data_IF_801161213008
#
_entry.id   IF_801161213008
#
_cell.length_a   1.000
_cell.length_b   1.000
_cell.length_c   1.000
_cell.angle_alpha   90.00
_cell.angle_beta   90.00
_cell.angle_gamma   90.00
#
_symmetry.space_group_name_H-M   'P 1'
#
loop_
_entity.id
_entity.type
_entity.pdbx_description
1 polymer ?
#
# COMPACT_ATOMS: atom_id res chain seq x y z
N UNK A 1 -4.42 1.50 18.44
CA UNK A 1 -3.97 2.28 17.36
C UNK A 1 -3.09 3.77 17.71
N UNK A 2 -1.78 3.28 16.47
CA UNK A 2 -0.74 4.42 16.62
C UNK A 2 -1.78 5.14 16.00
N UNK A 3 -1.66 6.59 16.50
CA UNK A 3 -2.70 7.75 16.30
C UNK A 3 -1.65 8.75 15.10
N UNK A 4 -2.28 8.89 13.65
CA UNK A 4 -1.33 9.31 12.44
C UNK A 4 -0.78 10.91 13.07
N UNK A 5 0.43 11.24 12.56
CA UNK A 5 1.04 12.45 12.19
C UNK A 5 0.49 13.02 11.05
N UNK A 6 0.44 14.75 11.35
CA UNK A 6 0.06 15.58 10.04
C UNK A 6 1.66 15.72 9.16
N UNK A 7 1.93 15.46 7.98
CA UNK A 7 2.75 15.96 6.71
C UNK A 7 1.72 16.85 6.11
N UNK A 8 2.46 18.10 6.44
CA UNK A 8 1.25 19.19 5.39
C UNK A 8 -0.71 18.52 5.47
N UNK A 9 -0.82 18.28 6.71
CA UNK A 9 -2.38 18.51 6.40
C UNK A 9 -2.82 16.54 6.33
N UNK A 10 -1.79 15.65 5.70
CA UNK A 10 -2.00 14.32 5.20
C UNK A 10 -1.93 14.01 6.44
N UNK A 11 -2.76 12.58 6.81
CA UNK A 11 -2.73 11.80 8.05
C UNK A 11 -1.59 10.38 7.48
N UNK A 12 -0.34 10.53 8.19
CA UNK A 12 0.39 9.62 7.48
C UNK A 12 0.22 8.72 9.44
N UNK A 13 0.86 7.59 9.34
CA UNK A 13 0.61 6.75 10.85
C UNK A 13 2.59 6.02 10.51
N UNK A 14 3.18 6.53 11.13
CA UNK A 14 4.25 6.07 11.95
C UNK A 14 4.61 5.21 12.24
N UNK A 15 4.36 3.97 11.45
CA UNK A 15 4.35 2.11 11.66
C UNK A 15 5.91 2.22 11.41
N UNK A 16 6.46 1.06 11.60
CA UNK A 16 7.28 0.30 11.33
C UNK A 16 6.97 -0.52 9.93
N UNK A 17 7.53 -1.73 9.50
CA UNK A 17 7.63 -2.58 8.43
C UNK A 17 6.76 -3.50 8.50
N UNK A 18 7.34 -3.65 10.06
CA UNK A 18 6.35 -5.19 10.79
C UNK A 18 5.13 -4.53 11.37
N UNK A 19 4.79 -3.50 11.78
CA UNK A 19 3.62 -3.07 12.74
C UNK A 19 2.59 -2.96 11.09
N UNK A 20 3.10 -2.40 10.51
CA UNK A 20 2.17 -2.64 8.76
C UNK A 20 1.85 -4.11 8.71
N UNK A 21 2.64 -4.85 8.45
CA UNK A 21 2.26 -6.36 8.09
C UNK A 21 1.51 -6.95 9.22
N UNK A 22 1.65 -6.84 10.42
CA UNK A 22 1.37 -7.07 11.88
C UNK A 22 -0.11 -6.95 11.75
N UNK A 23 -0.47 -5.46 11.24
CA UNK A 23 -2.22 -4.63 10.95
C UNK A 23 -2.96 -5.19 10.03
N UNK A 24 -1.97 -5.19 8.83
CA UNK A 24 -3.11 -5.96 7.76
C UNK A 24 -3.16 -7.53 7.50
N UNK A 25 -2.48 -7.99 8.29
CA UNK A 25 -2.58 -9.48 8.61
C UNK A 25 -3.87 -9.64 10.00
N UNK A 26 -4.27 -9.18 10.69
CA UNK A 26 -5.04 -8.34 11.69
C UNK A 26 -6.47 -8.17 10.40
N UNK A 27 -6.29 -7.74 9.77
CA UNK A 27 -7.56 -6.78 9.13
C UNK A 27 -7.85 -8.13 8.18
N UNK A 28 -7.00 -8.77 7.51
CA UNK A 28 -6.94 -9.89 6.48
C UNK A 28 -7.84 -10.95 7.33
N UNK A 29 -7.57 -11.39 8.30
CA UNK A 29 -8.32 -12.22 9.52
C UNK A 29 -9.61 -11.91 9.78
N UNK A 30 -10.29 -10.81 10.02
CA UNK A 30 -11.07 -10.27 10.68
C UNK A 30 -11.94 -9.96 9.06
N UNK A 31 -11.29 -10.15 7.95
CA UNK A 31 -12.04 -10.31 6.85
C UNK A 31 -12.81 -8.76 6.59
N UNK A 32 -11.86 -7.84 7.21
CA UNK A 32 -12.17 -6.46 6.70
C UNK A 32 -11.49 -5.63 5.62
N UNK A 33 -12.47 -5.14 5.00
CA UNK A 33 -11.82 -4.60 3.62
C UNK A 33 -10.90 -3.28 4.10
N UNK A 34 -10.11 -2.98 3.91
CA UNK A 34 -9.20 -1.68 4.16
C UNK A 34 -8.28 -1.55 3.17
N UNK A 35 -8.03 -0.22 3.07
CA UNK A 35 -7.77 0.51 2.13
C UNK A 35 -6.24 1.14 2.77
N UNK A 36 -5.08 0.60 1.73
CA UNK A 36 -3.52 1.73 1.92
C UNK A 36 -3.25 2.10 1.36
N UNK A 37 -2.62 3.22 1.84
CA UNK A 37 -1.90 4.14 1.07
C UNK A 37 -0.44 4.05 1.33
N UNK A 38 0.62 3.68 0.46
CA UNK A 38 1.91 3.96 0.36
C UNK A 38 2.67 5.64 0.14
N UNK A 39 2.38 6.96 1.06
CA UNK A 39 2.76 8.28 0.64
C UNK A 39 4.00 8.52 0.62
N UNK A 40 4.55 8.75 -0.25
CA UNK A 40 5.68 9.56 -0.79
C UNK A 40 5.59 11.02 -1.16
N UNK A 41 6.49 11.67 -1.45
CA UNK A 41 6.45 13.30 -1.36
C UNK A 41 5.69 13.63 -2.00
N UNK A 42 5.74 12.94 -3.56
CA UNK A 42 5.06 13.47 -4.37
C UNK A 42 3.19 13.02 -4.13
N UNK A 43 2.80 12.02 -4.09
CA UNK A 43 1.74 11.77 -3.47
C UNK A 43 1.09 13.22 -2.07
N UNK A 44 1.94 13.57 -1.02
CA UNK A 44 1.38 14.29 -0.03
C UNK A 44 1.96 15.47 -0.79
N UNK A 45 2.46 15.81 -2.05
CA UNK A 45 2.53 17.48 -2.86
C UNK A 45 1.08 17.33 -3.45
N UNK A 46 0.41 16.31 -4.68
CA UNK A 46 -0.77 16.18 -5.07
C UNK A 46 -1.98 16.41 -4.13
N UNK A 47 -2.19 15.87 -2.89
CA UNK A 47 -2.88 16.35 -1.93
C UNK A 47 -2.86 17.48 -1.75
N UNK A 48 -2.08 18.82 -1.96
CA UNK A 48 -2.17 19.87 -1.36
C UNK A 48 -2.98 20.75 -2.77
N UNK A 49 -2.36 20.18 -4.08
CA UNK A 49 -3.07 20.34 -5.68
C UNK A 49 -4.32 20.33 -5.56
N UNK A 50 -4.59 19.02 -5.44
CA UNK A 50 -6.41 18.18 -5.36
C UNK A 50 -6.68 18.28 -4.38
N UNK A 51 -7.88 18.88 -4.20
CA UNK A 51 -8.91 18.20 -2.72
C UNK A 51 -9.45 17.29 -2.91
N UNK A 52 -9.97 16.92 -3.50
CA UNK A 52 -10.42 15.65 -4.12
C UNK A 52 -9.86 14.64 -4.24
N UNK A 53 -8.43 14.17 -4.43
CA UNK A 53 -7.43 13.42 -4.08
C UNK A 53 -7.15 13.40 -2.59
N UNK A 54 -7.35 15.03 -1.97
CA UNK A 54 -6.66 14.56 -0.21
C UNK A 54 -7.56 14.12 0.35
N UNK A 55 -8.92 14.28 0.15
CA UNK A 55 -9.88 13.83 0.59
C UNK A 55 -10.06 12.27 0.54
N UNK A 56 -10.10 11.23 -0.63
CA UNK A 56 -9.28 10.05 -0.85
C UNK A 56 -8.40 9.68 -0.05
N UNK A 57 -7.04 10.19 0.51
CA UNK A 57 -5.90 9.46 0.88
C UNK A 57 -6.04 10.17 2.08
N UNK A 58 -6.94 11.54 3.06
CA UNK A 58 -7.14 11.72 4.03
C UNK A 58 -8.30 10.67 4.56
N UNK A 59 -9.23 11.01 4.24
CA UNK A 59 -10.84 10.47 4.67
C UNK A 59 -11.50 9.16 4.62
N UNK A 60 -10.42 8.45 3.09
CA UNK A 60 -11.09 7.28 2.81
C UNK A 60 -10.04 5.96 3.08
N UNK A 61 -8.66 6.18 2.79
CA UNK A 61 -7.89 5.29 3.15
C UNK A 61 -7.80 5.46 5.07
N UNK A 62 -7.32 3.87 5.40
CA UNK A 62 -7.29 3.28 6.69
C UNK A 62 -5.93 3.51 7.24
N UNK A 63 -5.05 3.33 6.25
CA UNK A 63 -3.60 3.31 7.38
C UNK A 63 -2.41 3.76 5.47
N UNK A 64 -2.09 5.14 6.07
CA UNK A 64 -1.47 5.97 5.10
C UNK A 64 0.17 5.93 5.69
N UNK A 65 1.09 5.16 4.85
CA UNK A 65 2.81 4.92 5.45
C UNK A 65 3.49 5.78 5.02
N UNK A 66 4.50 5.93 5.66
CA UNK A 66 5.32 7.42 4.93
C UNK A 66 5.97 6.01 3.97
N UNK A 67 6.64 6.23 2.71
CA UNK A 67 7.35 5.79 1.75
C UNK A 67 8.17 6.93 1.26
N UNK A 68 9.29 6.40 0.93
CA UNK A 68 10.18 7.33 0.42
C UNK A 68 11.18 8.12 1.33
N UNK A 69 11.99 8.68 1.44
CA UNK A 69 12.95 9.07 2.21
C UNK A 69 12.47 10.71 2.63
N UNK A 70 11.47 11.45 1.81
CA UNK A 70 11.32 12.81 1.48
C UNK A 70 10.17 12.72 2.75
N UNK A 71 9.15 11.98 2.99
CA UNK A 71 8.11 11.62 4.01
C UNK A 71 8.22 11.41 5.41
N UNK A 72 9.59 10.35 5.58
CA UNK A 72 10.11 10.34 6.50
C UNK A 72 11.00 11.33 7.13
N UNK A 73 11.78 12.26 6.18
CA UNK A 73 12.32 13.05 6.36
C UNK A 73 11.44 14.53 7.43
N UNK A 74 10.51 14.82 6.36
CA UNK A 74 8.97 15.61 6.85
C UNK A 74 8.54 15.66 8.33
N UNK A 75 7.95 13.94 8.00
CA UNK A 75 7.87 13.97 9.48
C UNK A 75 8.19 13.89 10.86
N UNK A 76 10.07 13.84 10.86
CA UNK A 76 11.06 13.62 11.76
C UNK A 76 11.54 15.41 11.67
N UNK A 77 11.50 16.02 11.01
CA UNK A 77 11.75 17.64 10.95
C UNK A 77 10.05 18.55 11.75
N UNK A 78 8.88 18.06 11.57
CA UNK A 78 7.62 18.61 12.72
C UNK A 78 8.41 18.06 13.84
N UNK A 79 8.71 17.07 14.21
CA UNK A 79 9.46 16.71 16.08
C UNK A 79 8.82 15.63 15.74
N UNK A 80 8.16 14.66 14.80
CA UNK A 80 7.34 13.64 15.18
C UNK A 80 8.58 12.68 14.78
N UNK A 81 7.83 11.60 15.45
CA UNK A 81 9.15 9.88 15.80
C UNK A 81 8.45 9.27 14.59
N UNK A 82 9.05 9.35 13.75
CA UNK A 82 9.06 8.39 12.11
C UNK A 82 10.04 7.16 12.38
N UNK A 83 9.71 5.77 12.46
CA UNK A 83 10.84 4.91 13.40
C UNK A 83 11.67 4.46 11.83
N UNK A 84 10.88 4.43 10.95
CA UNK A 84 11.32 4.22 9.50
C UNK A 84 10.46 4.44 8.33
N UNK A 85 11.35 4.50 6.86
CA UNK A 85 9.85 4.38 6.38
C UNK A 85 9.41 3.10 5.53
N UNK A 86 8.38 3.01 5.26
CA UNK A 86 7.82 1.73 4.98
C UNK A 86 7.09 1.98 3.27
N UNK A 87 8.39 1.59 2.22
CA UNK A 87 8.31 1.38 0.56
C UNK A 87 7.10 -0.10 0.51
N UNK A 88 5.96 0.87 -0.25
CA UNK A 88 5.38 0.08 -0.71
C UNK A 88 5.67 -0.92 -1.39
N UNK A 89 6.97 -1.11 -2.39
CA UNK A 89 7.50 -2.29 -2.83
C UNK A 89 7.91 -3.53 -1.87
N UNK A 90 8.36 -3.08 -0.34
CA UNK A 90 9.03 -3.72 0.25
C UNK A 90 7.73 -4.33 1.28
N UNK A 91 6.80 -3.31 1.48
CA UNK A 91 5.31 -4.06 2.18
C UNK A 91 4.64 -5.04 1.18
N UNK A 92 4.93 -5.09 -0.51
CA UNK A 92 4.35 -6.09 -0.92
C UNK A 92 5.26 -7.11 -1.12
N UNK A 93 6.38 -7.25 -0.62
CA UNK A 93 7.06 -8.57 -1.12
C UNK A 93 6.75 -9.08 0.17
N UNK A 94 6.74 -8.40 1.18
CA UNK A 94 6.59 -8.89 2.61
C UNK A 94 4.74 -9.41 2.65
N UNK A 95 4.49 -9.18 2.35
CA UNK A 95 2.76 -9.70 2.50
C UNK A 95 2.49 -10.76 0.66
N UNK A 96 3.30 -10.97 -0.07
CA UNK A 96 3.66 -11.76 -0.68
C UNK A 96 4.46 -13.25 0.11
N UNK A 97 5.10 -12.81 0.59
CA UNK A 97 6.06 -14.14 1.83
C UNK A 97 4.84 -14.54 2.66
N UNK A 98 4.44 -13.56 3.11
CA UNK A 98 3.27 -13.90 4.45
C UNK A 98 2.03 -15.25 3.74
N UNK A 99 1.94 -14.29 2.56
CA UNK A 99 0.64 -15.04 1.51
C UNK A 99 0.80 -16.41 1.53
N UNK A 100 1.84 -16.45 0.85
CA UNK A 100 2.65 -17.81 0.46
C UNK A 100 2.68 -19.07 1.85
N UNK A 101 3.16 -18.31 2.83
CA UNK A 101 3.53 -19.11 4.14
C UNK A 101 1.81 -19.40 4.83
N UNK A 102 0.71 -18.26 4.69
CA UNK A 102 -0.69 -18.54 5.45
C UNK A 102 -1.36 -19.07 4.70
N UNK A 103 -1.48 -19.22 3.52
CA UNK A 103 -2.08 -19.47 2.00
C UNK A 103 -3.51 -18.15 1.89
N UNK A 104 -2.81 -17.07 1.91
CA UNK A 104 -3.56 -15.66 2.20
C UNK A 104 -3.89 -15.63 -0.16
N UNK A 105 -4.87 -15.14 -0.42
CA UNK A 105 -4.84 -15.05 -1.83
C UNK A 105 -4.60 -13.43 -2.19
N UNK A 106 -3.66 -13.30 -3.39
CA UNK A 106 -3.61 -12.39 -3.53
C UNK A 106 -3.89 -11.82 -4.91
N UNK A 107 -4.37 -10.59 -5.26
CA UNK A 107 -4.49 -10.22 -6.83
C UNK A 107 -3.83 -8.91 -7.08
N UNK A 108 -3.64 -9.15 -8.58
CA UNK A 108 -2.57 -8.23 -9.31
C UNK A 108 -3.28 -6.76 -9.95
N UNK A 109 -3.31 -5.79 -9.93
CA UNK A 109 -4.04 -5.08 -10.42
C UNK A 109 -2.64 -3.72 -10.82
N UNK A 110 -2.54 -3.29 -12.04
CA UNK A 110 -1.79 -2.22 -12.62
C UNK A 110 -1.08 -2.86 -13.57
N UNK A 111 -0.29 -1.38 -13.78
CA UNK A 111 0.87 -1.35 -15.06
C UNK A 111 0.43 -1.61 -16.06
N UNK A 112 1.12 -1.65 -17.81
CA UNK A 112 1.00 -1.84 -18.93
C UNK A 112 0.82 -3.60 -19.25
N UNK A 113 -0.21 -3.12 -20.25
CA UNK A 113 -0.14 -4.76 -20.52
C UNK A 113 0.79 -5.63 -20.54
N UNK A 114 0.44 -6.49 -19.79
CA UNK A 114 1.92 -7.62 -19.64
C UNK A 114 2.64 -7.58 -17.93
N UNK A 115 2.48 -6.33 -18.12
CA UNK A 115 3.34 -6.63 -16.93
C UNK A 115 3.10 -7.08 -15.17
N UNK A 116 1.73 -7.31 -15.20
CA UNK A 116 0.80 -7.68 -14.09
C UNK A 116 1.08 -9.26 -14.31
N UNK A 117 1.32 -10.24 -15.34
CA UNK A 117 1.26 -11.54 -15.51
C UNK A 117 2.82 -11.55 -15.32
N UNK A 118 4.14 -10.95 -15.92
CA UNK A 118 5.14 -11.42 -15.51
C UNK A 118 5.40 -11.05 -14.16
N UNK A 119 5.00 -9.78 -13.58
CA UNK A 119 5.10 -9.86 -12.03
C UNK A 119 4.30 -10.73 -11.46
N UNK A 120 3.13 -11.55 -11.94
CA UNK A 120 3.04 -13.04 -11.08
C UNK A 120 3.67 -14.02 -11.09
N UNK A 121 3.92 -14.17 -12.56
CA UNK A 121 5.04 -15.29 -12.64
C UNK A 121 6.28 -15.30 -12.07
N UNK A 122 6.68 -14.05 -11.60
CA UNK A 122 7.85 -13.64 -10.87
C UNK A 122 7.68 -14.18 -9.05
N UNK A 123 6.48 -13.80 -9.04
CA UNK A 123 5.75 -14.00 -7.30
C UNK A 123 6.09 -15.40 -7.15
N UNK A 124 5.71 -16.14 -8.16
CA UNK A 124 5.35 -17.47 -8.17
C UNK A 124 6.60 -18.17 -8.27
N UNK A 125 7.59 -17.89 -8.89
CA UNK A 125 8.67 -18.50 -8.92
C UNK A 125 9.75 -18.27 -7.58
N UNK A 126 9.26 -16.99 -6.44
CA UNK A 126 10.44 -16.36 -5.49
C UNK A 126 9.29 -16.61 -4.30
N UNK A 127 8.58 -16.59 -4.30
CA UNK A 127 7.46 -17.21 -3.05
C UNK A 127 6.80 -18.81 -3.42
N UNK A 128 7.54 -19.43 -3.26
CA UNK A 128 6.64 -21.04 -3.59
C UNK A 128 5.27 -21.24 -2.70
N UNK A 129 4.21 -21.63 -3.24
CA UNK A 129 2.82 -21.61 -2.49
C UNK A 129 2.61 -20.35 -2.50
N UNK A 130 2.90 -19.52 -2.88
CA UNK A 130 1.97 -18.31 -3.42
C UNK A 130 1.07 -18.38 -3.79
N UNK A 131 -0.25 -17.73 -3.44
CA UNK A 131 -1.68 -17.77 -4.38
C UNK A 131 -2.06 -16.59 -5.02
N UNK A 132 -1.57 -16.08 -6.13
CA UNK A 132 -1.91 -15.25 -6.78
C UNK A 132 -2.91 -15.73 -7.77
N UNK A 133 -4.61 -15.79 -7.05
CA UNK A 133 -5.51 -15.80 -8.20
C UNK A 133 -5.84 -14.94 -9.20
N UNK A 134 -5.61 -13.66 -9.79
CA UNK A 134 -5.81 -13.02 -10.60
C UNK A 134 -4.74 -12.08 -10.77
N UNK A 135 -4.65 -11.40 -12.16
CA UNK A 135 -3.94 -10.32 -12.27
C UNK A 135 -4.53 -9.40 -13.55
N UNK A 136 -4.87 -8.27 -13.76
CA UNK A 136 -5.05 -7.03 -14.63
C UNK A 136 -4.54 -5.99 -14.55
N UNK A 137 -4.07 -5.49 -15.80
CA UNK A 137 -3.48 -4.14 -15.86
C UNK A 137 -3.89 -3.19 -15.79
N UNK A 138 -3.28 -1.88 -15.51
CA UNK A 138 -3.86 -0.49 -15.54
C UNK A 138 -4.93 0.32 -16.39
N UNK A 139 -4.57 -0.18 -17.92
CA UNK A 139 -5.30 0.49 -18.69
C UNK A 139 -6.58 -0.39 -18.97
N UNK A 140 -7.52 0.07 -18.33
CA UNK A 140 -8.96 -0.64 -18.84
C UNK A 140 -10.12 0.46 -19.02
N UNK A 141 -11.24 0.49 -19.39
CA UNK A 141 -12.21 1.71 -19.40
C UNK A 141 -13.48 0.89 -18.61
N UNK A 142 -14.59 2.17 -18.13
CA UNK A 142 -15.39 1.97 -17.20
C UNK A 142 -16.73 0.84 -17.54
N UNK A 143 -15.90 0.03 -19.13
CA UNK A 143 -16.92 -1.09 -19.24
C UNK A 143 -16.26 -2.18 -18.89
N UNK A 144 -15.03 -2.20 -18.34
CA UNK A 144 -14.05 -3.42 -18.08
C UNK A 144 -14.09 -3.94 -16.71
N UNK A 145 -14.51 -2.55 -16.04
CA UNK A 145 -14.36 -2.98 -14.48
C UNK A 145 -15.03 -4.08 -14.40
N UNK A 146 -16.82 -4.74 -14.87
CA UNK A 146 -17.18 -5.66 -14.47
C UNK A 146 -16.49 -7.15 -14.51
N UNK A 147 -15.29 -7.28 -15.29
CA UNK A 147 -14.55 -8.32 -15.46
C UNK A 147 -13.59 -8.44 -14.59
N UNK A 148 -13.10 -7.12 -14.24
CA UNK A 148 -11.80 -7.36 -13.24
C UNK A 148 -12.33 -7.82 -11.66
#
# INVERSE_FOLDING_TARGET
MIKPIKILGVPVHPFTMQESVDWLEEKILAKQQTFVVTANAEIIMMCQEDASYNNIISKQADLVLPDGAGAVWAGRHLGYNVPERVAGFDLYCNLLALSAKKGYKAYFFGGSPGIAEAAKAKAETMYPNVNVVGCHNGYFTVADEAGI
#
